data_IF_762603079490
#
_entry.id   IF_762603079490
#
_cell.length_a   1.000
_cell.length_b   1.000
_cell.length_c   1.000
_cell.angle_alpha   90.00
_cell.angle_beta   90.00
_cell.angle_gamma   90.00
#
_symmetry.space_group_name_H-M   'P 1'
#
loop_
_entity.id
_entity.type
_entity.pdbx_description
1 polymer ?
#
# COMPACT_ATOMS: atom_id res chain seq x y z
N UNK A 1 -14.47 0.53 17.68
CA UNK A 1 -14.80 -0.47 16.26
C UNK A 1 -14.65 -1.57 15.94
N UNK A 2 -12.93 -2.31 16.22
CA UNK A 2 -13.47 -4.22 16.32
C UNK A 2 -14.54 -4.64 16.83
N UNK A 3 -14.67 -4.48 18.20
CA UNK A 3 -15.87 -5.21 18.88
C UNK A 3 -17.26 -4.93 18.15
N UNK A 4 -17.25 -3.81 17.58
CA UNK A 4 -18.51 -3.64 16.96
C UNK A 4 -18.99 -4.67 15.77
N UNK A 5 -17.49 -4.32 14.81
CA UNK A 5 -17.76 -5.19 13.67
C UNK A 5 -17.67 -6.64 13.84
N UNK A 6 -16.78 -7.08 14.71
CA UNK A 6 -16.66 -9.03 14.89
C UNK A 6 -18.41 -9.10 15.20
N UNK A 7 -19.12 -8.07 15.74
CA UNK A 7 -20.34 -8.53 16.33
C UNK A 7 -21.29 -8.91 14.97
N UNK A 8 -21.52 -7.67 14.06
CA UNK A 8 -22.04 -7.74 13.24
C UNK A 8 -21.35 -8.27 11.98
N UNK A 9 -20.68 -8.94 12.20
CA UNK A 9 -19.81 -10.05 11.26
C UNK A 9 -19.96 -11.65 11.76
N UNK A 10 -21.33 -11.55 12.39
CA UNK A 10 -20.65 -12.82 13.51
C UNK A 10 -19.65 -13.60 13.89
N UNK A 11 -18.21 -12.93 13.30
CA UNK A 11 -17.09 -13.82 13.44
C UNK A 11 -16.64 -13.69 15.07
N UNK A 12 -15.70 -14.54 15.18
CA UNK A 12 -15.20 -14.77 16.81
C UNK A 12 -13.95 -13.34 16.93
N UNK A 13 -13.97 -13.01 17.87
CA UNK A 13 -13.20 -12.20 18.41
C UNK A 13 -11.66 -12.21 18.20
N UNK A 14 -11.48 -13.04 18.32
CA UNK A 14 -9.91 -13.75 18.45
C UNK A 14 -9.21 -14.05 17.07
N UNK A 15 -10.02 -14.24 16.08
CA UNK A 15 -9.61 -14.30 14.62
C UNK A 15 -9.81 -12.87 14.01
N UNK A 16 -10.76 -11.98 14.14
CA UNK A 16 -11.19 -11.15 13.59
C UNK A 16 -10.67 -9.93 14.03
N UNK A 17 -9.89 -9.53 15.24
CA UNK A 17 -9.20 -8.64 15.58
C UNK A 17 -7.95 -8.81 15.67
N UNK A 18 -6.98 -9.45 15.37
CA UNK A 18 -5.86 -9.14 14.77
C UNK A 18 -5.68 -9.04 13.04
N UNK A 19 -6.99 -9.87 12.46
CA UNK A 19 -6.99 -9.52 11.05
C UNK A 19 -7.58 -8.22 10.58
N UNK A 20 -8.20 -7.61 11.36
CA UNK A 20 -8.65 -5.79 10.68
C UNK A 20 -7.28 -4.95 11.35
N UNK A 21 -6.68 -5.36 12.28
CA UNK A 21 -5.96 -4.56 12.86
C UNK A 21 -4.44 -4.57 11.73
N UNK A 22 -4.03 -5.69 11.20
CA UNK A 22 -3.03 -6.06 10.07
C UNK A 22 -3.89 -5.32 8.75
N UNK A 23 -4.99 -5.55 8.49
CA UNK A 23 -5.69 -4.86 7.39
C UNK A 23 -5.82 -3.28 7.42
N UNK A 24 -5.80 -2.76 8.18
CA UNK A 24 -5.24 -1.36 8.82
C UNK A 24 -4.61 -0.82 8.82
N UNK A 25 -3.35 -1.59 9.59
CA UNK A 25 -2.29 -0.68 9.34
C UNK A 25 -1.67 -0.60 7.69
N UNK A 26 -1.89 -1.71 7.43
CA UNK A 26 -1.37 -1.80 5.87
C UNK A 26 -2.26 -0.90 4.96
N UNK A 27 -3.12 -0.71 4.93
CA UNK A 27 -4.48 0.36 3.86
C UNK A 27 -3.87 1.62 4.27
N UNK A 28 -3.33 1.56 5.49
CA UNK A 28 -2.53 3.37 5.95
C UNK A 28 -1.64 3.28 5.54
N UNK A 29 -1.03 2.43 5.30
CA UNK A 29 0.43 2.55 4.25
C UNK A 29 -0.02 2.65 3.32
N UNK A 30 -0.63 2.16 2.73
CA UNK A 30 -1.27 2.13 0.74
C UNK A 30 -1.80 2.94 0.73
N UNK A 31 -2.99 3.48 1.46
CA UNK A 31 -3.70 5.13 1.10
C UNK A 31 -2.68 6.42 1.13
N UNK A 32 -1.64 6.18 2.09
CA UNK A 32 -1.04 7.18 2.37
C UNK A 32 0.10 7.08 1.10
N UNK A 33 1.06 6.23 0.97
CA UNK A 33 1.63 6.31 -0.65
C UNK A 33 1.02 6.83 -1.90
N UNK A 34 -0.25 5.49 -2.02
CA UNK A 34 -0.77 6.46 -3.56
C UNK A 34 -1.44 7.96 -3.32
N UNK A 35 -2.26 8.23 -2.06
CA UNK A 35 -2.44 9.75 -1.95
C UNK A 35 -1.46 10.50 -2.35
N UNK A 36 -0.42 10.55 -1.23
CA UNK A 36 0.65 11.44 -0.91
C UNK A 36 1.56 11.67 -2.90
N UNK A 37 1.66 11.01 -3.53
CA UNK A 37 2.13 10.45 -5.06
C UNK A 37 1.88 11.55 -5.85
N UNK A 38 0.51 11.72 -5.48
CA UNK A 38 -0.07 12.75 -6.38
C UNK A 38 0.50 14.33 -6.13
N UNK A 39 0.68 14.47 -5.00
CA UNK A 39 1.48 15.35 -4.70
C UNK A 39 3.00 16.09 -4.67
N UNK A 40 3.50 14.52 -4.80
CA UNK A 40 5.27 14.46 -4.10
C UNK A 40 5.93 15.85 -4.75
N UNK A 41 5.98 15.95 -6.05
CA UNK A 41 6.58 17.12 -6.77
C UNK A 41 6.29 18.28 -6.58
N UNK A 42 5.13 18.56 -7.18
CA UNK A 42 4.28 19.86 -6.14
C UNK A 42 4.80 20.19 -4.39
N UNK A 43 4.32 19.53 -3.78
CA UNK A 43 5.62 19.63 -2.82
C UNK A 43 6.81 19.28 -2.45
N UNK A 44 7.66 19.44 -3.37
CA UNK A 44 9.01 19.51 -3.29
C UNK A 44 9.31 20.38 -4.58
N UNK A 45 8.80 21.78 -4.76
CA UNK A 45 8.82 22.50 -5.84
C UNK A 45 10.09 23.39 -5.76
N UNK A 46 9.56 23.93 -4.25
CA UNK A 46 11.14 25.09 -3.97
C UNK A 46 12.44 24.36 -4.08
N UNK A 47 12.38 23.31 -4.07
CA UNK A 47 13.57 22.43 -3.88
C UNK A 47 13.75 22.01 -5.37
N UNK A 48 12.96 21.51 -6.06
CA UNK A 48 13.32 20.89 -8.10
C UNK A 48 13.47 22.36 -8.69
N UNK A 49 12.99 23.48 -8.34
CA UNK A 49 13.60 24.42 -8.78
C UNK A 49 14.87 25.23 -8.64
N UNK A 50 15.44 25.19 -7.35
CA UNK A 50 16.99 25.66 -7.03
C UNK A 50 17.48 24.45 -7.11
N UNK A 51 17.45 23.14 -6.69
CA UNK A 51 18.69 22.22 -6.87
C UNK A 51 18.39 20.86 -8.13
N UNK A 52 19.09 20.94 -8.57
CA UNK A 52 19.24 20.14 -10.22
C UNK A 52 19.32 18.70 -9.01
N UNK A 53 18.36 18.17 -8.66
CA UNK A 53 18.37 17.33 -8.03
C UNK A 53 17.35 15.58 -8.89
N UNK A 54 17.69 14.63 -8.27
CA UNK A 54 17.29 13.42 -9.45
C UNK A 54 15.63 13.61 -8.81
N UNK A 55 14.51 13.47 -9.81
CA UNK A 55 13.18 13.19 -9.38
C UNK A 55 12.64 12.01 -7.88
N UNK A 56 13.40 11.21 -8.41
CA UNK A 56 13.16 9.77 -7.36
C UNK A 56 13.42 10.29 -6.48
N UNK A 57 14.30 10.88 -5.88
CA UNK A 57 14.50 11.47 -4.75
C UNK A 57 13.39 11.81 -3.48
N UNK A 58 12.93 12.71 -4.20
CA UNK A 58 11.73 13.27 -3.50
C UNK A 58 10.18 12.08 -3.46
N UNK A 59 10.41 11.16 -4.20
CA UNK A 59 9.74 10.05 -3.90
C UNK A 59 9.98 9.23 -2.66
N UNK A 60 11.14 8.44 -2.70
CA UNK A 60 12.34 8.03 -1.78
C UNK A 60 11.86 8.55 -0.51
N UNK A 61 12.17 10.14 -0.30
CA UNK A 61 11.56 10.79 0.96
C UNK A 61 10.50 10.39 1.38
N UNK A 62 9.00 10.29 0.45
CA UNK A 62 7.71 10.20 1.05
C UNK A 62 7.73 9.10 1.36
N UNK A 63 8.32 8.12 0.64
CA UNK A 63 8.40 6.66 1.02
C UNK A 63 8.86 6.19 2.58
N UNK A 64 9.80 6.93 2.88
CA UNK A 64 10.98 6.96 3.95
C UNK A 64 9.97 7.43 5.31
N UNK A 65 9.29 8.28 5.25
CA UNK A 65 8.13 8.64 6.26
C UNK A 65 7.25 8.07 6.51
N UNK A 66 6.58 7.60 5.19
CA UNK A 66 5.29 6.82 5.07
C UNK A 66 6.18 5.64 6.57
N UNK A 67 7.11 4.73 5.63
CA UNK A 67 7.84 3.94 6.56
C UNK A 67 7.83 4.41 7.71
N UNK A 68 8.38 4.96 8.29
CA UNK A 68 8.46 5.45 9.60
C UNK A 68 7.26 5.44 10.33
N UNK A 69 6.14 5.67 9.97
CA UNK A 69 4.49 5.75 10.74
C UNK A 69 4.18 4.46 10.37
N UNK A 70 4.47 4.25 9.52
CA UNK A 70 4.25 2.81 9.74
C UNK A 70 4.66 1.98 10.55
N UNK A 71 5.88 2.14 10.68
CA UNK A 71 6.98 1.21 12.15
C UNK A 71 6.38 1.60 13.41
N UNK A 72 5.72 3.11 13.24
CA UNK A 72 4.97 2.74 14.81
C UNK A 72 4.02 2.29 15.12
N UNK A 73 2.85 2.86 13.75
CA UNK A 73 1.31 1.75 13.58
C UNK A 73 1.54 0.53 13.84
N UNK A 74 2.91 -0.40 13.70
CA UNK A 74 3.38 -1.44 13.76
C UNK A 74 3.11 -2.32 15.03
N UNK A 75 3.46 -1.58 16.35
CA UNK A 75 3.29 -1.63 17.71
C UNK A 75 2.23 -2.07 17.86
N UNK A 76 1.08 -1.12 17.50
CA UNK A 76 -0.15 -1.93 17.70
C UNK A 76 -0.28 -3.41 17.16
N UNK A 77 -0.09 -3.38 15.80
CA UNK A 77 0.06 -5.16 15.45
C UNK A 77 0.42 -6.02 16.35
N UNK A 78 2.08 -5.61 16.51
CA UNK A 78 2.97 -6.49 17.78
C UNK A 78 1.85 -6.51 19.18
N UNK A 79 1.08 -5.13 19.40
CA UNK A 79 0.69 -5.56 20.92
C UNK A 79 -0.64 -6.28 20.85
N UNK A 80 -1.48 -6.48 19.23
CA UNK A 80 -3.04 -6.97 19.38
C UNK A 80 -1.94 -8.75 19.11
N UNK A 81 -1.02 -9.02 18.33
CA UNK A 81 -0.82 -10.22 18.32
C UNK A 81 -0.19 -11.16 19.77
N UNK A 82 0.62 -10.44 20.39
CA UNK A 82 0.96 -10.51 22.25
C UNK A 82 -0.41 -10.75 22.68
N UNK A 83 -1.27 -10.11 22.91
CA UNK A 83 -2.37 -10.52 23.41
C UNK A 83 -3.26 -11.59 23.03
N UNK A 84 -3.46 -12.03 21.76
CA UNK A 84 -4.04 -12.82 21.43
C UNK A 84 -3.04 -14.09 21.16
N UNK A 85 -2.00 -14.53 21.65
CA UNK A 85 -1.12 -15.72 21.68
C UNK A 85 -1.07 -15.48 20.19
N UNK A 86 -0.88 -14.99 19.23
CA UNK A 86 -0.78 -15.16 17.77
C UNK A 86 0.85 -15.40 17.41
N UNK A 87 1.37 -17.09 17.20
CA UNK A 87 2.68 -17.08 16.90
C UNK A 87 3.16 -17.00 15.60
N UNK A 88 3.47 -16.45 14.53
CA UNK A 88 3.65 -16.02 13.45
C UNK A 88 4.63 -17.17 12.69
N UNK A 89 5.47 -17.89 13.27
CA UNK A 89 6.00 -18.80 13.29
C UNK A 89 7.32 -18.27 12.02
N UNK A 90 7.81 -19.26 11.08
CA UNK A 90 8.45 -18.78 9.90
C UNK A 90 8.21 -17.89 9.04
N UNK A 91 6.93 -17.71 8.92
CA UNK A 91 6.39 -16.65 7.89
C UNK A 91 6.73 -15.48 8.45
N UNK A 92 6.92 -14.84 9.36
CA UNK A 92 7.62 -13.84 10.09
C UNK A 92 9.14 -13.25 9.16
N UNK A 93 10.20 -14.23 8.83
CA UNK A 93 11.43 -13.81 7.87
C UNK A 93 10.80 -13.59 6.63
N UNK A 94 9.72 -13.35 6.56
CA UNK A 94 8.63 -12.82 4.96
C UNK A 94 8.82 -11.23 5.18
N UNK A 95 8.32 -11.34 6.23
CA UNK A 95 7.82 -9.42 6.07
C UNK A 95 8.56 -8.68 5.96
N UNK A 96 9.90 -8.70 5.93
CA UNK A 96 10.79 -7.71 5.66
C UNK A 96 10.62 -7.45 3.88
N UNK A 97 10.23 -8.77 3.27
CA UNK A 97 10.37 -9.17 1.84
C UNK A 97 9.09 -8.36 1.51
N UNK A 98 7.99 -8.43 2.40
CA UNK A 98 6.80 -7.78 2.00
C UNK A 98 6.55 -6.25 2.02
N UNK A 99 7.19 -5.52 2.94
CA UNK A 99 7.98 -4.15 3.08
C UNK A 99 8.53 -3.73 1.77
N UNK A 100 9.87 -4.77 1.55
CA UNK A 100 10.47 -3.92 0.23
C UNK A 100 9.71 -4.04 -0.88
N UNK A 101 8.83 -5.23 -1.07
CA UNK A 101 7.77 -5.20 -2.44
C UNK A 101 6.97 -4.22 -2.12
N UNK A 102 6.32 -3.91 -1.03
CA UNK A 102 5.67 -2.49 -0.95
C UNK A 102 5.91 -1.21 -1.15
N UNK A 103 7.25 -1.19 -0.44
CA UNK A 103 8.18 -0.06 -0.79
C UNK A 103 8.52 0.04 -2.08
N UNK A 104 8.76 -0.67 -3.13
CA UNK A 104 9.34 -0.91 -4.59
C UNK A 104 8.19 -0.52 -5.36
N UNK A 105 6.62 -0.98 -4.92
CA UNK A 105 5.40 -0.44 -5.48
C UNK A 105 5.19 0.98 -5.13
N UNK A 106 5.21 1.66 -4.47
CA UNK A 106 5.13 2.65 -3.71
C UNK A 106 6.10 3.63 -4.73
N UNK A 107 6.81 3.45 -5.27
CA UNK A 107 7.93 3.90 -5.30
C UNK A 107 7.47 4.46 -7.41
N UNK A 108 7.24 3.19 -7.86
CA UNK A 108 6.91 3.35 -9.26
C UNK A 108 5.30 4.07 -9.64
N UNK A 109 4.53 3.93 -8.57
CA UNK A 109 3.33 4.37 -8.43
C UNK A 109 3.75 5.86 -8.07
N UNK A 110 4.88 5.95 -7.13
CA UNK A 110 4.84 7.72 -6.81
C UNK A 110 5.24 8.95 -8.15
N UNK A 111 6.25 7.86 -8.89
CA UNK A 111 6.50 8.47 -9.63
C UNK A 111 5.75 8.17 -11.11
N UNK A 112 4.57 7.76 -11.51
CA UNK A 112 3.66 7.74 -12.61
C UNK A 112 2.61 8.82 -11.86
N UNK A 113 2.48 8.97 -10.68
CA UNK A 113 0.93 9.17 -10.06
C UNK A 113 1.72 11.32 -10.22
N UNK A 114 2.58 11.34 -9.32
CA UNK A 114 3.60 12.23 -9.15
C UNK A 114 3.70 13.17 -10.66
N UNK A 115 3.92 12.66 -11.65
CA UNK A 115 4.20 13.05 -12.71
C UNK A 115 2.88 13.71 -13.76
N UNK A 116 1.89 12.70 -13.50
CA UNK A 116 0.29 13.21 -13.50
C UNK A 116 -0.16 14.63 -12.67
N UNK A 117 0.24 14.35 -11.78
CA UNK A 117 -0.28 15.50 -10.46
C UNK A 117 0.29 16.73 -10.83
N UNK A 118 1.72 16.54 -11.25
CA UNK A 118 2.22 18.37 -11.29
C UNK A 118 1.47 18.83 -12.74
N UNK A 119 1.13 18.07 -13.48
CA UNK A 119 0.97 18.26 -14.72
C UNK A 119 -1.23 18.60 -15.09
N UNK A 120 -1.56 17.82 -14.17
CA UNK A 120 -3.30 18.13 -13.94
C UNK A 120 -3.46 18.02 -12.46
N UNK A 121 -3.61 19.04 -11.84
CA UNK A 121 -3.66 19.36 -10.85
C UNK A 121 -5.25 18.68 -9.97
N UNK A 122 -6.12 17.99 -10.18
CA UNK A 122 -7.35 18.03 -10.28
C UNK A 122 -7.02 15.98 -9.87
N UNK A 123 -6.15 15.33 -10.49
CA UNK A 123 -5.26 14.28 -10.25
C UNK A 123 -5.10 13.76 -8.61
N UNK A 124 -4.85 14.74 -7.56
CA UNK A 124 -5.12 14.35 -6.53
C UNK A 124 -6.04 13.81 -5.96
N UNK A 125 -7.43 15.15 -6.29
CA UNK A 125 -8.82 14.48 -5.67
C UNK A 125 -9.14 13.38 -6.28
N UNK A 126 -8.97 12.65 -7.37
CA UNK A 126 -9.93 11.85 -8.39
C UNK A 126 -8.90 10.50 -7.45
N UNK A 127 -7.28 10.79 -6.87
CA UNK A 127 -6.72 9.66 -6.38
C UNK A 127 -7.27 9.74 -5.06
N UNK A 128 -7.50 10.59 -4.48
CA UNK A 128 -8.17 10.33 -3.04
C UNK A 128 -9.99 9.61 -3.33
N UNK A 129 -10.68 10.20 -4.22
CA UNK A 129 -12.35 9.10 -4.42
C UNK A 129 -11.46 8.01 -4.66
N UNK A 130 -10.57 7.51 -5.65
CA UNK A 130 -10.10 5.64 -6.21
C UNK A 130 -9.95 5.32 -4.86
N UNK A 131 -8.73 5.88 -3.93
CA UNK A 131 -8.38 4.93 -2.52
C UNK A 131 -9.51 4.82 -1.86
N UNK A 132 -10.61 5.82 -1.47
CA UNK A 132 -11.98 5.39 -0.93
C UNK A 132 -12.57 4.38 -1.45
N UNK A 133 -12.94 4.06 -2.94
CA UNK A 133 -13.60 3.02 -3.30
C UNK A 133 -13.05 1.42 -3.28
N UNK A 134 -11.16 1.57 -3.68
CA UNK A 134 -10.49 0.87 -2.96
C UNK A 134 -10.49 -0.13 -1.84
N UNK A 135 -10.68 0.78 -0.94
CA UNK A 135 -10.86 0.44 0.26
C UNK A 135 -12.04 -0.58 0.70
N UNK A 136 -13.29 -0.55 0.07
CA UNK A 136 -14.61 -1.24 0.00
C UNK A 136 -14.17 -2.53 -1.12
N UNK A 137 -13.61 -2.30 -2.02
CA UNK A 137 -13.05 -3.31 -2.67
C UNK A 137 -12.17 -4.30 -2.48
N UNK A 138 -11.06 -3.70 -1.61
CA UNK A 138 -10.14 -4.73 -0.85
C UNK A 138 -10.96 -5.15 0.42
N UNK A 139 -10.50 -6.60 0.79
CA UNK A 139 -11.07 -6.74 1.75
C UNK A 139 -10.34 -6.87 3.27
N UNK A 140 -10.44 -5.46 3.66
CA UNK A 140 -9.52 -4.51 4.60
C UNK A 140 -10.41 -4.76 5.84
N UNK A 141 -11.51 -4.29 6.03
CA UNK A 141 -12.54 -4.87 7.43
C UNK A 141 -13.47 -6.20 7.18
N UNK A 142 -13.85 -6.60 6.02
CA UNK A 142 -14.23 -7.74 5.78
C UNK A 142 -13.69 -9.18 5.37
N UNK A 143 -14.10 -10.55 5.91
CA UNK A 143 -13.35 -11.54 4.88
C UNK A 143 -14.05 -12.27 4.00
N UNK A 144 -12.98 -12.28 2.96
CA UNK A 144 -13.38 -13.27 1.83
C UNK A 144 -14.29 -14.27 2.41
N UNK A 145 -14.47 -14.78 3.33
CA UNK A 145 -15.01 -16.34 3.73
C UNK A 145 -16.47 -15.76 4.10
N UNK A 146 -16.64 -14.31 4.44
CA UNK A 146 -18.25 -13.74 4.63
C UNK A 146 -18.82 -13.76 3.53
N UNK A 147 -18.17 -13.87 2.58
CA UNK A 147 -18.99 -13.76 0.99
C UNK A 147 -19.48 -15.13 -0.04
N UNK A 148 -20.52 -14.94 -0.06
CA UNK A 148 -21.26 -16.44 -0.61
C UNK A 148 -20.73 -16.51 -2.32
N UNK A 149 -20.49 -15.74 -2.61
CA UNK A 149 -19.75 -15.98 -4.35
C UNK A 149 -18.60 -15.36 -4.32
N UNK A 150 -17.44 -16.28 -4.82
CA UNK A 150 -16.00 -16.28 -5.07
C UNK A 150 -16.30 -14.84 -6.27
N UNK A 151 -15.83 -13.59 -5.50
CA UNK A 151 -15.36 -12.00 -5.78
C UNK A 151 -14.50 -11.75 -7.22
N UNK A 152 -14.74 -12.23 -8.25
CA UNK A 152 -13.46 -12.41 -9.11
C UNK A 152 -12.52 -10.92 -9.21
N UNK A 153 -13.46 -9.63 -8.68
CA UNK A 153 -12.95 -8.81 -8.40
C UNK A 153 -11.66 -8.50 -7.58
N UNK A 154 -11.41 -9.62 -6.55
CA UNK A 154 -10.48 -9.61 -5.49
C UNK A 154 -9.32 -10.07 -6.41
N UNK A 155 -9.26 -11.29 -7.28
CA UNK A 155 -8.40 -11.74 -7.94
C UNK A 155 -7.30 -10.81 -8.97
N UNK A 156 -8.46 -9.55 -9.30
CA UNK A 156 -7.72 -8.76 -9.79
C UNK A 156 -7.30 -7.55 -9.28
N UNK A 157 -7.45 -7.36 -8.30
CA UNK A 157 -7.02 -6.14 -6.99
C UNK A 157 -5.69 -6.60 -6.76
N UNK A 158 -4.76 -5.73 -7.08
CA UNK A 158 -3.59 -5.86 -6.66
C UNK A 158 -3.46 -5.35 -5.23
N UNK A 159 -4.02 -4.37 -4.70
CA UNK A 159 -4.23 -4.25 -3.63
C UNK A 159 -4.65 -5.70 -2.35
N UNK A 160 -5.26 -6.14 -2.84
CA UNK A 160 -5.72 -7.30 -2.26
C UNK A 160 -4.46 -8.04 -2.20
N UNK A 161 -4.21 -8.68 -3.09
CA UNK A 161 -2.73 -9.28 -3.35
C UNK A 161 -0.90 -8.74 -2.21
N UNK A 162 -1.68 -7.35 -2.10
CA UNK A 162 -0.39 -6.82 -1.44
C UNK A 162 -0.66 -7.01 0.50
N UNK A 163 -1.85 -6.88 0.74
CA UNK A 163 -2.54 -7.47 1.87
C UNK A 163 -3.03 -9.17 2.02
N UNK A 164 -2.70 -9.82 1.41
CA UNK A 164 -2.82 -11.10 1.48
C UNK A 164 -1.88 -11.64 1.87
N UNK A 165 -0.09 -11.33 0.63
CA UNK A 165 1.05 -11.30 1.21
C UNK A 165 1.44 -10.87 2.81
N UNK A 166 1.22 -9.52 3.21
CA UNK A 166 1.59 -8.87 4.60
C UNK A 166 0.71 -9.62 5.65
N UNK A 167 -0.67 -10.18 5.43
CA UNK A 167 -1.17 -10.69 6.32
C UNK A 167 -0.70 -12.12 6.77
N UNK A 168 -0.83 -12.69 5.52
CA UNK A 168 0.46 -14.08 6.00
C UNK A 168 1.35 -14.32 6.90
N UNK A 169 2.72 -13.14 6.19
CA UNK A 169 3.81 -13.26 6.81
C UNK A 169 3.50 -12.83 8.42
N UNK A 170 2.47 -12.13 9.00
CA UNK A 170 2.11 -11.90 10.22
C UNK A 170 1.93 -12.88 11.18
N UNK A 171 0.53 -13.30 10.68
CA UNK A 171 -0.29 -14.34 11.43
C UNK A 171 0.33 -15.65 10.75
N UNK A 172 1.34 -16.47 10.15
CA UNK A 172 1.76 -17.20 10.48
C UNK A 172 0.55 -18.68 8.91
N UNK A 173 0.04 -17.78 8.72
CA UNK A 173 -0.70 -18.68 7.30
C UNK A 173 0.22 -19.33 6.23
N UNK A 174 -0.65 -20.35 5.21
CA UNK A 174 0.48 -20.73 3.80
C UNK A 174 0.11 -19.89 3.15
N UNK A 175 1.35 -19.93 2.47
CA UNK A 175 2.50 -18.67 1.79
C UNK A 175 1.49 -18.89 0.49
N UNK A 176 0.88 -17.05 0.20
CA UNK A 176 -0.18 -17.18 -1.36
C UNK A 176 0.37 -16.83 -2.66
N UNK A 177 1.60 -18.04 -3.12
CA UNK A 177 2.32 -18.39 -3.77
C UNK A 177 1.58 -17.15 -5.21
N UNK A 178 0.66 -17.51 -5.44
CA UNK A 178 -0.36 -16.57 -6.54
C UNK A 178 -0.59 -15.33 -6.27
N UNK A 179 -0.37 -14.64 -4.96
CA UNK A 179 -0.43 -13.25 -4.12
C UNK A 179 1.38 -12.45 -4.76
N UNK A 180 2.27 -13.13 -4.47
CA UNK A 180 2.79 -12.92 -4.99
C UNK A 180 3.77 -12.75 -5.93
N UNK A 181 3.61 -14.12 -6.92
CA UNK A 181 3.70 -13.64 -8.79
C UNK A 181 2.97 -12.74 -9.20
N UNK A 182 1.75 -11.83 -9.19
CA UNK A 182 1.26 -11.08 -8.97
C UNK A 182 1.71 -9.94 -8.56
N UNK A 183 2.02 -9.56 -7.38
CA UNK A 183 3.09 -8.51 -6.81
C UNK A 183 3.88 -8.58 -7.34
N UNK A 184 5.14 -9.48 -7.92
CA UNK A 184 6.33 -9.32 -7.92
C UNK A 184 5.91 -9.27 -9.88
N UNK A 185 5.04 -9.51 -10.97
CA UNK A 185 4.88 -8.93 -12.23
C UNK A 185 4.35 -7.64 -12.28
N UNK A 186 3.79 -6.91 -11.16
CA UNK A 186 3.00 -6.06 -10.67
C UNK A 186 4.53 -4.79 -10.62
N UNK A 187 5.20 -5.38 -9.71
CA UNK A 187 6.13 -4.52 -9.64
C UNK A 187 7.36 -4.27 -10.88
N UNK A 188 7.95 -5.01 -11.37
CA UNK A 188 8.18 -5.20 -12.56
C UNK A 188 7.91 -4.48 -14.00
N UNK A 189 6.57 -4.61 -14.15
CA UNK A 189 5.82 -3.99 -14.86
C UNK A 189 5.65 -2.21 -14.75
N UNK A 190 5.15 -2.14 -13.05
CA UNK A 190 5.07 -0.50 -12.61
C UNK A 190 6.52 0.29 -13.09
N UNK A 191 7.56 -0.62 -12.58
CA UNK A 191 9.26 -0.53 -12.65
C UNK A 191 9.59 0.25 -14.29
N UNK A 192 9.47 -0.51 -15.91
CA UNK A 192 9.26 -0.07 -16.88
C UNK A 192 8.48 0.85 -17.12
N UNK A 193 7.25 1.25 -16.83
CA UNK A 193 6.50 1.99 -17.25
C UNK A 193 7.22 3.50 -16.34
N UNK A 194 7.16 3.43 -15.01
CA UNK A 194 7.79 4.68 -14.01
C UNK A 194 8.78 5.17 -14.74
N UNK A 195 10.00 4.33 -15.18
CA UNK A 195 11.38 4.52 -15.77
C UNK A 195 10.98 5.23 -17.46
N UNK A 196 10.10 4.84 -18.34
CA UNK A 196 9.85 5.02 -19.59
C UNK A 196 9.20 6.84 -19.27
N UNK A 197 8.04 7.00 -18.22
CA UNK A 197 7.35 7.76 -18.25
C UNK A 197 8.68 9.23 -17.00
N UNK A 198 9.39 8.58 -16.91
CA UNK A 198 10.40 9.82 -16.22
C UNK A 198 11.29 10.06 -17.45
N UNK A 199 11.95 9.16 -17.74
CA UNK A 199 12.88 9.43 -19.01
C UNK A 199 11.94 10.45 -20.01
N UNK A 200 10.80 10.11 -20.35
CA UNK A 200 10.06 10.92 -21.23
C UNK A 200 9.86 12.14 -20.56
N UNK A 201 9.41 12.07 -19.92
CA UNK A 201 9.02 13.92 -19.35
C UNK A 201 9.64 14.60 -18.11
N UNK A 202 10.92 14.30 -17.69
CA UNK A 202 11.74 14.78 -16.56
C UNK A 202 12.41 16.27 -16.76
N UNK A 203 12.47 16.54 -18.39
CA UNK A 203 12.55 17.56 -18.35
C UNK A 203 11.12 18.73 -18.21
N UNK A 204 10.27 18.36 -18.63
CA UNK A 204 8.89 18.74 -18.82
C UNK A 204 8.50 19.46 -16.82
N UNK A 205 8.81 18.26 -16.12
CA UNK A 205 7.81 18.85 -14.43
C UNK A 205 8.98 19.92 -14.56
N UNK A 206 9.80 20.56 -14.17
CA UNK A 206 9.91 22.06 -13.57
C UNK A 206 9.17 22.88 -14.18
N UNK A 207 8.56 22.77 -15.43
CA UNK A 207 7.96 23.72 -16.17
C UNK A 207 6.25 23.49 -15.69
N UNK A 208 5.74 22.30 -15.25
CA UNK A 208 4.38 21.67 -14.87
C UNK A 208 3.95 22.58 -13.31
N UNK A 209 5.46 22.48 -12.90
CA UNK A 209 5.14 23.27 -10.86
C UNK A 209 5.25 24.51 -10.71
#
# INVERSE_FOLDING_TARGET
MGLLYANLFKQNIHSYLPFLAIGMVFWNLFSALITESSTVFIAAEGIIKQLPMPFGIHVLRMIWRNVIIFSHNLLVVIGVLLFFGINPGFSLFLFPIVVILVMANGYWVGILVGILGTRFRDISQIIASLVQILFFLTPVMWTPASVTHKVWIMDYNPLYHLLAIARNSITGGAIPYESYGVVFGMTLLGWILAFRFLVRYRSRIPYWL
#
